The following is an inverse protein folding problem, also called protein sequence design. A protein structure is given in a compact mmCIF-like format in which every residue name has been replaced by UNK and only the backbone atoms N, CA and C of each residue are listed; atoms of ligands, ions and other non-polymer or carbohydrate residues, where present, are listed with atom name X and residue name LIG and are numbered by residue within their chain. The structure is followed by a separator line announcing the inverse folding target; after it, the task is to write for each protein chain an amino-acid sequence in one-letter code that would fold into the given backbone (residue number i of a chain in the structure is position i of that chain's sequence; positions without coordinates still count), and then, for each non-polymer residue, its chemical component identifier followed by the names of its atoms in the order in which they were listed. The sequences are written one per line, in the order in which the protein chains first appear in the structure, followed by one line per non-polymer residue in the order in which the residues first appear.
data_IF_602294332559
#
_entry.id   IF_602294332559
#
_cell.length_a   1.000
_cell.length_b   1.000
_cell.length_c   1.000
_cell.angle_alpha   90.00
_cell.angle_beta   90.00
_cell.angle_gamma   90.00
#
_symmetry.space_group_name_H-M   'P 1'
#
loop_
_entity.id
_entity.type
_entity.pdbx_description
1 polymer ?
#
# COMPACT_ATOMS: atom_id res chain seq x y z
N UNK A 1 -2.52 -20.96 -21.20
CA UNK A 1 -2.43 -20.92 -19.98
C UNK A 1 -1.35 -21.54 -19.69
N UNK A 2 -0.24 -20.43 -18.95
CA UNK A 2 1.07 -21.51 -18.43
C UNK A 2 0.92 -22.26 -17.18
N UNK A 3 1.06 -23.22 -16.71
CA UNK A 3 0.83 -23.82 -15.80
C UNK A 3 2.11 -23.98 -15.19
N UNK A 4 2.26 -23.31 -14.06
CA UNK A 4 3.58 -22.79 -12.92
C UNK A 4 3.68 -24.11 -12.26
N UNK A 5 4.55 -24.73 -11.75
CA UNK A 5 4.71 -25.58 -10.56
C UNK A 5 4.28 -24.87 -9.09
N UNK A 6 3.73 -24.99 -8.21
CA UNK A 6 3.74 -24.60 -6.83
C UNK A 6 4.84 -24.10 -6.30
N UNK A 7 5.73 -25.38 -6.33
CA UNK A 7 6.80 -25.20 -5.17
C UNK A 7 7.75 -24.28 -5.97
N UNK A 8 8.02 -24.46 -7.87
CA UNK A 8 8.96 -23.83 -8.29
C UNK A 8 8.34 -21.93 -8.25
N UNK A 9 7.47 -21.58 -8.28
CA UNK A 9 6.48 -20.67 -8.06
C UNK A 9 7.03 -20.04 -6.68
N UNK A 10 6.80 -20.35 -5.26
CA UNK A 10 6.92 -20.43 -3.82
C UNK A 10 8.83 -20.48 -3.95
N UNK A 11 9.36 -21.35 -4.30
CA UNK A 11 10.89 -20.67 -4.30
C UNK A 11 11.25 -19.71 -4.71
N UNK A 12 10.72 -18.80 -6.08
CA UNK A 12 10.87 -17.85 -6.77
C UNK A 12 10.85 -16.77 -6.21
N UNK A 13 9.17 -16.71 -5.45
CA UNK A 13 8.75 -15.98 -4.32
C UNK A 13 9.58 -15.56 -2.93
N UNK A 14 10.53 -16.75 -2.82
CA UNK A 14 10.95 -16.55 -1.66
C UNK A 14 12.44 -16.02 -1.78
N UNK A 15 13.43 -16.71 -2.87
CA UNK A 15 14.38 -15.88 -3.37
C UNK A 15 14.12 -14.12 -3.37
N UNK A 16 13.14 -13.80 -3.97
CA UNK A 16 12.82 -12.45 -4.26
C UNK A 16 13.07 -11.42 -2.62
N UNK A 17 12.07 -12.53 -1.75
CA UNK A 17 11.89 -11.69 -0.33
C UNK A 17 12.95 -12.37 0.05
N UNK A 18 14.47 -12.76 0.69
CA UNK A 18 15.51 -13.05 0.72
C UNK A 18 16.32 -11.58 0.23
N UNK A 19 16.45 -11.73 -1.12
CA UNK A 19 17.07 -10.16 -1.84
C UNK A 19 16.75 -9.61 -0.97
N UNK A 20 15.09 -8.93 -0.90
CA UNK A 20 14.55 -7.99 -0.15
C UNK A 20 15.01 -7.43 1.63
N UNK A 21 15.81 -8.85 1.96
CA UNK A 21 15.64 -8.92 3.68
C UNK A 21 17.03 -8.24 4.04
N UNK A 22 18.27 -7.60 2.98
CA UNK A 22 19.31 -6.97 3.45
C UNK A 22 19.38 -5.69 3.87
N UNK A 23 18.01 -5.09 3.57
CA UNK A 23 18.41 -3.91 3.74
C UNK A 23 17.21 -3.47 4.81
N UNK A 24 16.84 -4.26 6.09
CA UNK A 24 16.34 -4.13 7.30
C UNK A 24 14.69 -3.16 7.21
N UNK A 25 14.40 -3.27 6.06
CA UNK A 25 13.24 -2.81 5.32
C UNK A 25 12.17 -3.62 4.94
N UNK A 26 11.58 -4.65 6.19
CA UNK A 26 10.46 -4.89 5.96
C UNK A 26 10.22 -3.64 7.21
N UNK A 27 9.92 -2.65 5.87
CA UNK A 27 8.88 -1.43 6.87
C UNK A 27 7.62 -1.99 6.87
N UNK A 28 7.55 -1.82 8.23
CA UNK A 28 6.37 -2.71 8.72
C UNK A 28 5.19 -2.86 8.13
N UNK A 29 4.60 -3.38 7.60
CA UNK A 29 3.28 -3.53 6.40
C UNK A 29 2.63 -1.72 6.77
N UNK A 30 2.36 -1.26 8.10
CA UNK A 30 2.00 0.00 8.34
C UNK A 30 2.97 0.94 8.01
N UNK A 31 4.10 1.04 8.30
CA UNK A 31 5.02 2.49 7.21
C UNK A 31 5.12 2.30 5.61
N UNK A 32 4.89 1.40 5.19
CA UNK A 32 3.84 1.47 3.42
C UNK A 32 2.64 1.94 3.29
N UNK A 33 1.70 2.09 4.58
CA UNK A 33 0.77 2.80 4.13
C UNK A 33 1.58 4.18 4.61
N UNK A 34 1.71 4.93 3.29
CA UNK A 34 2.06 6.75 3.45
C UNK A 34 1.04 7.39 4.45
N UNK A 35 2.17 7.47 5.97
CA UNK A 35 1.46 8.43 6.64
C UNK A 35 1.53 9.75 6.16
N UNK A 36 0.57 10.30 6.50
CA UNK A 36 0.29 12.01 6.14
C UNK A 36 1.51 12.75 5.03
N UNK A 37 2.58 12.92 6.16
CA UNK A 37 3.87 13.04 5.26
C UNK A 37 4.81 12.35 4.31
N UNK A 38 4.37 11.71 4.19
CA UNK A 38 4.76 10.39 2.48
C UNK A 38 4.24 10.58 1.92
N UNK A 39 2.46 11.24 1.38
CA UNK A 39 2.28 10.92 0.75
C UNK A 39 2.20 11.85 -0.38
N UNK A 40 2.26 11.70 -1.34
CA UNK A 40 2.75 12.21 -3.03
C UNK A 40 1.86 13.23 -3.17
N UNK A 41 1.52 14.44 -3.93
CA UNK A 41 0.50 15.84 -3.48
C UNK A 41 -0.55 14.96 -4.64
N UNK A 42 -0.50 14.28 -5.43
CA UNK A 42 -1.69 13.53 -6.09
C UNK A 42 -2.56 13.11 -5.03
N UNK A 43 -2.38 11.94 -4.37
CA UNK A 43 -2.75 11.27 -3.10
C UNK A 43 -2.86 11.74 -2.19
N UNK A 44 -2.81 13.13 -1.71
CA UNK A 44 -3.23 13.96 -0.76
C UNK A 44 -4.48 15.00 -2.01
N UNK A 45 -4.57 15.17 -2.78
CA UNK A 45 -5.68 15.57 -3.68
C UNK A 45 -6.77 14.62 -4.02
N UNK A 46 -6.34 13.52 -3.86
CA UNK A 46 -7.69 12.43 -4.07
C UNK A 46 -7.98 12.02 -2.93
N UNK A 47 -7.71 12.16 -1.86
CA UNK A 47 -8.26 11.92 -0.36
C UNK A 47 -8.88 13.29 -0.25
N UNK A 48 -8.63 14.24 -0.19
CA UNK A 48 -9.38 16.01 0.04
C UNK A 48 -10.32 15.35 -0.86
N UNK A 49 -10.55 15.06 -2.19
CA UNK A 49 -11.52 14.98 -2.70
C UNK A 49 -12.63 13.74 -2.74
N UNK A 50 -12.36 12.69 -1.79
CA UNK A 50 -12.76 11.41 -1.48
C UNK A 50 -13.62 12.20 -0.14
N UNK A 51 -13.41 13.21 0.40
CA UNK A 51 -13.96 13.82 2.07
C UNK A 51 -15.03 14.73 1.14
N UNK A 52 -14.87 15.48 0.42
CA UNK A 52 -15.92 16.52 -0.13
C UNK A 52 -17.11 15.65 -0.78
N UNK A 53 -17.02 14.30 -0.80
CA UNK A 53 -18.09 13.83 -1.55
C UNK A 53 -18.81 12.82 -0.72
N UNK A 54 -17.97 12.14 0.54
CA UNK A 54 -18.77 12.08 1.28
C UNK A 54 -19.41 13.28 2.12
N UNK A 55 -18.89 13.90 1.95
CA UNK A 55 -19.57 15.55 3.08
C UNK A 55 -21.07 15.51 2.04
N UNK A 56 -20.77 15.18 1.00
CA UNK A 56 -22.22 15.93 0.02
C UNK A 56 -23.01 14.69 -0.19
N UNK A 57 -22.59 13.35 0.41
CA UNK A 57 -23.47 12.27 0.77
C UNK A 57 -24.30 12.30 1.66
N UNK A 58 -23.38 13.02 2.92
CA UNK A 58 -23.73 12.86 4.26
C UNK A 58 -23.48 11.31 4.33
N UNK A 59 -22.33 10.69 4.76
CA UNK A 59 -21.59 9.88 4.66
C UNK A 59 -20.56 10.00 5.21
N UNK A 60 -19.84 9.23 6.95
CA UNK A 60 -18.66 10.12 7.78
C UNK A 60 -17.64 9.95 6.13
N UNK A 61 -16.60 10.51 6.41
CA UNK A 61 -15.28 10.44 6.09
C UNK A 61 -14.83 9.48 6.07
N UNK A 62 -13.52 8.36 5.25
CA UNK A 62 -12.65 7.61 5.81
C UNK A 62 -11.66 8.74 6.52
N UNK A 63 -11.48 8.46 8.04
CA UNK A 63 -10.02 8.81 8.69
C UNK A 63 -8.99 8.73 7.85
N UNK A 64 -8.32 9.33 7.68
CA UNK A 64 -6.89 9.60 7.04
C UNK A 64 -6.55 10.49 7.79
N UNK A 65 -4.95 10.07 8.46
CA UNK A 65 -4.42 10.81 8.94
C UNK A 65 -3.20 11.89 7.87
N UNK A 66 -4.04 13.18 7.44
CA UNK A 66 -3.81 13.82 6.60
C UNK A 66 -2.02 14.74 6.25
#
# INVERSE_FOLDING_TARGET
MKTLELNGYLAGVNARKAKLAPEGAVLAVESCRNGGARRTAGKRSALKSADARAQAAKVQPVLSNY
#
